data_IF_772481659568
#
_entry.id   IF_772481659568
#
_cell.length_a   1.000
_cell.length_b   1.000
_cell.length_c   1.000
_cell.angle_alpha   90.00
_cell.angle_beta   90.00
_cell.angle_gamma   90.00
#
_symmetry.space_group_name_H-M   'P 1'
#
loop_
_entity.id
_entity.type
_entity.pdbx_description
1 polymer ?
#
# COMPACT_ATOMS: atom_id res chain seq x y z
N UNK A 1 -5.42 6.65 30.13
CA UNK A 1 -4.35 5.62 29.82
C UNK A 1 -3.96 5.31 28.18
N UNK A 2 -3.72 6.46 27.72
CA UNK A 2 -3.42 6.17 25.78
C UNK A 2 -1.99 6.79 26.13
N UNK A 3 -1.14 7.18 26.84
CA UNK A 3 0.26 8.10 26.94
C UNK A 3 0.97 6.89 26.90
N UNK A 4 0.76 5.78 27.48
CA UNK A 4 2.23 4.78 28.22
C UNK A 4 2.08 3.73 26.95
N UNK A 5 0.95 3.68 25.99
CA UNK A 5 1.57 2.57 25.28
C UNK A 5 2.51 3.60 23.77
N UNK A 6 2.45 5.09 24.02
CA UNK A 6 3.38 5.76 23.17
C UNK A 6 4.81 5.65 23.17
N UNK A 7 5.19 5.46 24.77
CA UNK A 7 6.46 4.98 25.25
C UNK A 7 7.31 4.14 24.43
N UNK A 8 7.07 3.15 23.87
CA UNK A 8 7.48 1.93 23.19
C UNK A 8 8.17 2.67 21.88
N UNK A 9 8.21 3.66 21.30
CA UNK A 9 7.92 4.48 19.69
C UNK A 9 9.25 5.18 19.64
N UNK A 10 10.34 5.20 20.00
CA UNK A 10 11.62 5.72 20.07
C UNK A 10 12.62 5.13 19.17
N UNK A 11 12.21 4.03 19.15
CA UNK A 11 13.15 3.22 17.94
C UNK A 11 12.52 1.32 18.19
N UNK A 12 11.30 1.56 17.18
CA UNK A 12 10.61 0.17 17.31
C UNK A 12 11.15 -0.62 16.36
N UNK A 13 10.89 -1.60 15.85
CA UNK A 13 11.70 -2.25 14.56
C UNK A 13 10.67 -1.88 13.38
N UNK A 14 10.49 -0.86 13.28
CA UNK A 14 9.77 -0.11 11.66
C UNK A 14 10.11 1.17 11.97
N UNK A 15 11.02 1.62 11.17
CA UNK A 15 10.39 3.23 11.24
C UNK A 15 10.34 3.55 9.32
N UNK A 16 9.46 4.41 9.34
CA UNK A 16 9.42 5.46 7.96
C UNK A 16 10.15 6.85 7.72
N UNK A 17 11.39 7.01 6.69
CA UNK A 17 11.85 8.07 6.72
C UNK A 17 11.10 8.76 5.48
N UNK A 18 10.55 9.96 6.20
CA UNK A 18 9.66 10.61 5.46
C UNK A 18 10.60 12.17 4.76
N UNK A 19 10.62 12.02 3.16
CA UNK A 19 10.51 12.85 2.80
C UNK A 19 9.51 13.71 2.28
N UNK A 20 9.25 15.19 2.94
CA UNK A 20 8.42 16.03 1.86
C UNK A 20 8.79 17.11 0.61
N UNK A 21 8.18 16.94 0.21
CA UNK A 21 8.16 17.61 -1.63
C UNK A 21 7.47 19.31 -1.92
N UNK A 22 7.70 20.24 -2.37
CA UNK A 22 6.51 20.97 -2.90
C UNK A 22 5.62 21.17 -1.56
N UNK A 23 6.49 21.89 -0.66
CA UNK A 23 5.48 22.06 0.43
C UNK A 23 4.46 21.24 1.23
N UNK A 24 3.98 20.14 0.82
CA UNK A 24 3.99 18.96 1.58
C UNK A 24 4.32 18.78 2.75
N UNK A 25 2.91 18.85 3.55
CA UNK A 25 3.80 18.63 5.67
C UNK A 25 2.41 16.88 5.78
N UNK A 26 3.97 16.21 7.02
CA UNK A 26 3.22 15.51 7.79
C UNK A 26 3.24 15.02 8.97
N UNK A 27 1.84 15.76 9.62
CA UNK A 27 1.90 15.91 10.92
C UNK A 27 2.45 14.75 11.30
N UNK A 28 3.10 14.78 12.98
CA UNK A 28 3.69 13.57 13.84
C UNK A 28 2.40 12.55 14.11
N UNK A 29 1.10 13.50 14.33
CA UNK A 29 0.25 12.21 14.43
C UNK A 29 0.07 11.11 13.73
N UNK A 30 -0.27 11.22 11.94
CA UNK A 30 -0.27 10.69 11.01
C UNK A 30 0.99 9.52 10.93
N UNK A 31 2.26 10.25 10.93
CA UNK A 31 3.42 9.86 10.71
C UNK A 31 3.59 8.30 11.48
N UNK A 32 2.90 8.63 13.37
CA UNK A 32 2.82 7.38 13.63
C UNK A 32 2.07 6.36 13.77
N UNK A 33 1.12 7.03 13.09
CA UNK A 33 -0.31 6.11 12.75
C UNK A 33 0.32 4.88 11.81
N UNK A 34 0.94 5.79 10.68
CA UNK A 34 1.36 5.47 9.23
C UNK A 34 2.70 3.93 10.11
N UNK A 35 3.64 4.11 10.46
CA UNK A 35 4.27 3.69 11.26
C UNK A 35 3.75 2.37 12.19
N UNK A 36 2.55 2.52 12.80
CA UNK A 36 1.81 1.60 13.47
C UNK A 36 1.27 0.54 12.91
N UNK A 37 0.74 1.36 11.48
CA UNK A 37 -0.17 0.33 10.61
C UNK A 37 0.71 -0.40 9.72
N UNK A 38 1.99 0.31 9.30
CA UNK A 38 3.25 -0.47 8.70
C UNK A 38 3.62 -2.01 9.36
N UNK A 39 3.03 -1.84 11.46
CA UNK A 39 3.70 -3.02 11.91
C UNK A 39 2.50 -4.04 12.06
N UNK A 40 1.52 -3.72 11.98
CA UNK A 40 0.55 -4.75 12.16
C UNK A 40 0.09 -5.14 11.03
N UNK A 41 0.17 -4.62 9.72
CA UNK A 41 0.11 -5.43 8.74
C UNK A 41 1.32 -6.12 8.38
N UNK A 42 2.63 -5.79 8.79
CA UNK A 42 3.89 -7.05 8.86
C UNK A 42 3.68 -8.09 9.71
N UNK A 43 2.95 -7.87 11.12
CA UNK A 43 2.29 -9.08 11.77
C UNK A 43 1.34 -9.80 11.24
N UNK A 44 0.35 -9.51 10.63
CA UNK A 44 -0.56 -10.11 9.88
C UNK A 44 -0.04 -10.99 8.55
N UNK A 45 0.63 -10.33 7.69
CA UNK A 45 1.45 -11.13 7.30
C UNK A 45 2.66 -12.37 7.46
N UNK A 46 3.11 -11.69 8.38
CA UNK A 46 4.32 -12.86 9.29
C UNK A 46 3.51 -14.12 9.53
N UNK A 47 2.40 -13.96 9.96
CA UNK A 47 1.48 -14.82 10.59
C UNK A 47 0.67 -15.43 9.53
N UNK A 48 0.15 -15.20 8.70
CA UNK A 48 -0.38 -15.51 7.79
C UNK A 48 -0.02 -16.05 6.56
N UNK A 49 1.18 -15.59 6.06
CA UNK A 49 1.80 -15.92 4.47
C UNK A 49 3.30 -16.54 4.89
N UNK A 50 3.55 -16.63 6.57
CA UNK A 50 4.67 -16.89 6.80
C UNK A 50 6.29 -16.21 5.91
N UNK A 51 6.06 -14.67 5.88
CA UNK A 51 7.06 -14.01 5.53
C UNK A 51 7.61 -13.45 6.75
N UNK A 52 9.41 -13.91 6.72
CA UNK A 52 9.98 -13.73 7.30
C UNK A 52 10.54 -12.18 7.22
N UNK A 53 10.95 -10.91 8.27
CA UNK A 53 11.09 -9.87 7.96
C UNK A 53 12.58 -9.26 8.63
N UNK A 54 13.28 -8.91 8.58
CA UNK A 54 14.67 -8.43 9.23
C UNK A 54 13.92 -7.58 10.51
N UNK A 55 14.63 -7.97 11.53
CA UNK A 55 14.67 -7.19 13.21
C UNK A 55 14.23 -5.72 12.52
N UNK A 56 14.71 -4.88 11.77
CA UNK A 56 14.53 -3.53 11.72
C UNK A 56 13.98 -3.71 10.03
N UNK A 57 12.70 -2.84 9.40
CA UNK A 57 12.14 -2.87 8.73
C UNK A 57 12.20 -1.02 8.51
N UNK A 58 13.01 -0.68 7.17
CA UNK A 58 13.04 0.44 6.94
C UNK A 58 12.03 0.60 5.83
N UNK A 59 11.23 1.87 5.39
CA UNK A 59 10.36 2.28 4.29
C UNK A 59 10.70 3.78 4.35
N UNK A 60 11.36 4.60 2.71
CA UNK A 60 11.23 5.66 2.78
C UNK A 60 9.63 6.12 2.09
N UNK A 61 9.27 7.27 2.53
CA UNK A 61 8.16 7.74 1.58
C UNK A 61 8.21 9.26 1.09
N UNK A 62 8.04 9.44 0.11
CA UNK A 62 8.28 10.88 -0.29
C UNK A 62 6.78 11.27 -0.87
N UNK A 63 6.77 12.64 -0.48
CA UNK A 63 5.04 12.96 -0.46
C UNK A 63 5.07 14.39 -0.94
N UNK A 64 4.85 14.33 -2.62
CA UNK A 64 4.29 15.87 -3.38
C UNK A 64 3.46 16.68 -3.39
N UNK A 65 3.91 17.33 -3.03
CA UNK A 65 2.57 18.50 -2.65
C UNK A 65 2.17 19.23 -3.52
N UNK A 66 2.58 19.45 -5.06
CA UNK A 66 2.53 19.47 -6.14
C UNK A 66 1.82 18.59 -7.06
N UNK A 67 1.08 18.25 -7.36
CA UNK A 67 -0.05 17.65 -8.08
C UNK A 67 0.65 17.34 -9.59
N UNK A 68 1.25 18.10 -10.12
CA UNK A 68 1.56 18.15 -11.47
C UNK A 68 3.09 17.71 -11.43
N UNK A 69 4.27 17.90 -10.38
CA UNK A 69 5.37 17.47 -10.47
C UNK A 69 5.39 16.10 -9.42
N UNK A 70 3.98 15.33 -8.64
CA UNK A 70 3.68 13.73 -8.68
C UNK A 70 3.31 13.18 -9.99
N UNK A 71 3.01 14.03 -10.97
CA UNK A 71 2.47 13.32 -12.04
C UNK A 71 3.49 13.12 -12.91
N UNK A 72 4.18 14.51 -13.05
CA UNK A 72 5.86 14.26 -14.50
C UNK A 72 6.26 12.76 -13.06
N UNK A 73 6.55 12.83 -11.97
CA UNK A 73 7.38 12.25 -11.39
C UNK A 73 6.96 10.60 -11.59
N UNK A 74 5.75 10.40 -11.74
CA UNK A 74 4.88 9.01 -12.19
C UNK A 74 4.99 8.89 -13.42
N UNK A 75 4.93 9.97 -14.58
CA UNK A 75 5.43 9.51 -16.12
C UNK A 75 6.98 9.25 -16.71
N UNK A 76 7.96 10.12 -15.31
CA UNK A 76 9.42 9.88 -15.65
C UNK A 76 9.60 8.19 -15.56
N UNK A 77 8.89 7.56 -14.24
CA UNK A 77 9.22 5.79 -14.30
C UNK A 77 8.39 5.00 -14.98
N UNK A 78 7.61 5.46 -16.17
CA UNK A 78 6.36 4.55 -16.56
C UNK A 78 5.31 4.30 -16.21
N UNK A 79 4.47 5.05 -15.46
CA UNK A 79 3.71 4.82 -14.24
C UNK A 79 2.88 6.08 -15.24
N UNK A 80 1.19 5.56 -15.04
CA UNK A 80 -0.18 6.13 -15.60
C UNK A 80 -0.31 7.73 -14.84
N UNK A 81 -0.54 8.31 -15.53
CA UNK A 81 -1.03 10.05 -14.37
C UNK A 81 -2.01 9.97 -13.64
N UNK A 82 -2.98 8.76 -13.55
CA UNK A 82 -4.12 8.77 -12.42
C UNK A 82 -3.54 7.55 -11.78
N UNK A 83 -2.16 7.00 -10.83
CA UNK A 83 -1.43 6.59 -9.83
C UNK A 83 -1.63 7.68 -8.70
N UNK A 84 -2.30 6.56 -7.59
CA UNK A 84 -2.54 7.50 -6.43
C UNK A 84 -1.01 7.25 -5.70
N UNK A 85 -0.20 6.90 -6.16
CA UNK A 85 1.10 6.50 -5.55
C UNK A 85 1.56 5.17 -6.10
N UNK A 86 3.04 5.35 -5.64
CA UNK A 86 3.86 3.69 -6.03
C UNK A 86 5.00 3.28 -5.14
N UNK A 87 4.42 1.81 -4.93
CA UNK A 87 6.21 1.38 -4.72
C UNK A 87 7.39 1.45 -5.37
N UNK A 88 8.91 1.59 -5.35
CA UNK A 88 9.87 0.99 -6.02
C UNK A 88 10.80 0.38 -4.48
N UNK A 89 10.84 -0.99 -5.19
CA UNK A 89 12.06 -1.74 -4.56
C UNK A 89 12.98 -1.59 -5.11
N UNK A 90 14.54 -1.06 -4.63
CA UNK A 90 15.99 -0.80 -5.55
C UNK A 90 16.25 -2.22 -5.07
N UNK A 91 17.02 -2.62 -6.54
CA UNK A 91 18.31 -3.48 -6.27
C UNK A 91 18.97 -3.21 -5.77
N UNK A 92 19.39 -2.32 -5.42
CA UNK A 92 20.39 -1.05 -4.41
C UNK A 92 19.87 -1.03 -2.61
N UNK A 93 18.56 -1.98 -2.54
CA UNK A 93 18.05 -1.57 -1.08
C UNK A 93 17.48 -0.82 -0.64
N UNK A 94 17.24 0.11 -1.77
CA UNK A 94 16.51 1.08 -1.78
C UNK A 94 15.02 0.86 -1.66
N UNK A 95 14.49 0.92 -0.16
CA UNK A 95 12.74 0.78 -0.73
C UNK A 95 11.90 1.86 -0.31
N UNK A 96 11.72 2.58 -1.32
CA UNK A 96 10.58 4.13 -1.17
C UNK A 96 8.92 3.68 -1.58
N UNK A 97 8.26 4.48 -1.05
CA UNK A 97 6.69 4.22 -1.35
C UNK A 97 6.95 6.10 -1.41
N UNK A 98 6.07 6.50 -2.93
CA UNK A 98 6.15 7.92 -3.16
C UNK A 98 4.30 7.79 -3.74
N UNK A 99 4.07 9.02 -3.16
CA UNK A 99 2.80 9.72 -3.05
C UNK A 99 2.44 10.63 -3.02
N UNK A 100 1.21 11.48 -3.79
CA UNK A 100 0.79 12.97 -3.49
C UNK A 100 0.12 12.78 -2.81
N UNK A 101 0.71 14.47 -2.04
CA UNK A 101 -0.07 14.98 -0.93
C UNK A 101 -1.79 15.13 -1.37
N UNK A 102 -2.30 14.68 -0.45
CA UNK A 102 -3.96 14.38 -0.24
C UNK A 102 -4.67 14.31 1.57
N UNK A 103 -5.45 14.48 1.76
CA UNK A 103 -6.32 14.37 3.00
C UNK A 103 -5.73 12.94 3.45
N UNK A 104 -5.47 13.21 4.63
CA UNK A 104 -5.22 11.75 5.50
C UNK A 104 -5.92 10.24 5.28
N UNK A 105 -7.02 10.57 5.41
CA UNK A 105 -7.79 9.08 5.02
C UNK A 105 -7.50 8.64 3.62
N UNK A 106 -7.19 9.27 2.58
CA UNK A 106 -7.05 9.15 1.51
C UNK A 106 -5.30 8.86 1.57
N UNK A 107 -4.63 9.31 1.95
CA UNK A 107 -2.93 9.17 2.17
C UNK A 107 -2.91 7.48 2.87
N UNK A 108 -3.76 7.49 4.11
CA UNK A 108 -3.72 6.32 4.57
C UNK A 108 -4.17 5.35 3.91
N UNK A 109 -5.30 5.11 2.90
CA UNK A 109 -5.40 3.81 2.00
C UNK A 109 -4.17 4.30 1.29
N UNK A 110 -3.54 5.16 0.69
CA UNK A 110 -2.75 4.63 -0.58
C UNK A 110 -1.35 4.03 0.49
N UNK A 111 -1.06 4.76 1.05
CA UNK A 111 0.17 4.06 2.51
C UNK A 111 0.31 2.63 2.72
N UNK A 112 -1.47 2.22 3.04
CA UNK A 112 -1.88 0.66 3.11
C UNK A 112 -1.33 -0.42 1.98
N UNK A 113 -1.78 0.29 1.02
CA UNK A 113 -1.74 -0.25 -0.46
C UNK A 113 -0.43 0.15 -0.71
N UNK A 114 0.84 0.72 -0.91
CA UNK A 114 2.04 0.48 -1.14
C UNK A 114 2.50 -0.07 -0.31
N UNK A 115 2.54 -0.13 0.95
CA UNK A 115 3.19 -1.08 2.04
C UNK A 115 2.54 -2.98 1.64
N UNK A 116 1.86 -2.80 1.28
CA UNK A 116 1.35 -4.33 0.93
C UNK A 116 2.65 -4.81 0.04
N UNK A 117 2.76 -4.19 -0.83
CA UNK A 117 3.84 -4.80 -1.92
C UNK A 117 5.16 -4.64 -1.35
N UNK A 118 5.50 -3.65 -0.60
CA UNK A 118 6.92 -3.42 -0.32
C UNK A 118 6.81 -5.11 1.19
N UNK A 119 5.77 -4.54 2.23
CA UNK A 119 5.93 -6.13 2.47
C UNK A 119 5.97 -7.55 2.11
N UNK A 120 4.92 -7.95 0.70
CA UNK A 120 5.35 -8.95 0.10
C UNK A 120 7.16 -9.31 -0.64
N UNK A 121 7.10 -8.02 -1.22
CA UNK A 121 8.80 -8.44 -1.47
C UNK A 121 9.42 -8.75 -0.89
N UNK A 122 9.41 -9.19 0.62
CA UNK A 122 10.41 -9.82 1.49
C UNK A 122 10.47 -11.56 1.16
N UNK A 123 8.62 -11.90 0.52
CA UNK A 123 8.26 -13.21 0.29
C UNK A 123 8.74 -13.97 -0.56
N UNK A 124 8.30 -14.55 -1.06
CA UNK A 124 8.34 -15.28 -2.55
C UNK A 124 8.29 -14.68 -3.72
N UNK A 125 8.31 -14.54 -4.72
CA UNK A 125 7.36 -13.62 -6.02
C UNK A 125 6.07 -13.65 -6.05
N UNK A 126 5.37 -12.97 -5.83
CA UNK A 126 3.66 -13.35 -6.24
C UNK A 126 3.15 -12.56 -7.86
N UNK A 127 2.20 -13.61 -7.57
CA UNK A 127 1.69 -13.13 -9.14
C UNK A 127 1.14 -12.17 -8.85
N UNK A 128 0.97 -11.29 -10.37
CA UNK A 128 0.40 -9.37 -10.04
C UNK A 128 -1.12 -9.65 -9.27
N UNK A 129 -1.81 -10.76 -9.33
CA UNK A 129 -3.33 -10.47 -8.93
C UNK A 129 -3.19 -10.82 -7.11
N UNK A 130 -2.69 -11.89 -7.13
CA UNK A 130 -2.14 -11.74 -5.63
C UNK A 130 -1.73 -10.61 -4.62
N UNK A 131 -0.63 -10.19 -5.41
CA UNK A 131 -0.03 -9.09 -4.99
C UNK A 131 -1.17 -7.40 -4.68
N UNK A 132 -1.55 -7.19 -6.14
CA UNK A 132 -2.51 -6.09 -5.89
C UNK A 132 -3.60 -6.53 -5.13
N UNK A 133 -4.53 -8.03 -5.17
CA UNK A 133 -5.75 -8.38 -4.71
C UNK A 133 -4.97 -8.12 -3.01
N UNK A 134 -3.82 -8.58 -2.02
CA UNK A 134 -3.62 -8.23 -0.69
C UNK A 134 -3.64 -6.83 -0.95
N UNK A 135 -3.12 -5.81 -1.51
CA UNK A 135 -2.91 -4.76 -1.54
C UNK A 135 -4.26 -4.15 -1.40
N UNK A 136 -5.45 -4.15 -1.99
CA UNK A 136 -6.47 -3.66 -2.26
C UNK A 136 -7.63 -4.45 -0.83
N UNK A 137 -7.05 -5.57 -0.36
CA UNK A 137 -7.50 -5.46 0.80
C UNK A 137 -7.16 -5.32 2.13
N UNK A 138 -5.89 -5.03 1.99
CA UNK A 138 -5.69 -4.12 3.01
C UNK A 138 -5.67 -2.40 3.64
N UNK A 139 -5.86 -1.98 1.82
CA UNK A 139 -6.47 -0.49 1.60
C UNK A 139 -7.23 -0.46 2.68
N UNK A 140 -8.64 -1.00 2.78
CA UNK A 140 -9.25 -0.16 3.46
C UNK A 140 -9.93 -1.52 4.81
N UNK A 141 -8.49 -1.69 5.46
CA UNK A 141 -8.05 -2.06 6.67
C UNK A 141 -8.14 -0.79 8.00
N UNK A 142 -8.28 -0.84 8.97
CA UNK A 142 -8.56 -0.11 9.73
C UNK A 142 -7.79 -0.58 11.11
N UNK A 143 -6.82 0.47 11.71
CA UNK A 143 -6.44 -0.15 13.22
C UNK A 143 -7.76 0.20 14.21
N UNK A 144 -7.78 -0.90 15.45
CA UNK A 144 -8.41 -1.30 16.22
C UNK A 144 -7.55 -1.59 17.30
N UNK A 145 -7.13 -0.97 18.30
CA UNK A 145 -6.30 -1.83 19.62
C UNK A 145 -4.83 -1.87 18.83
N UNK A 146 -5.07 -3.22 19.46
CA UNK A 146 -3.66 -3.84 18.67
C UNK A 146 -3.75 -4.70 17.18
N UNK A 147 -5.34 -4.76 17.35
CA UNK A 147 -5.77 -5.47 15.97
C UNK A 147 -5.68 -4.78 14.23
N UNK A 148 -5.43 -5.05 13.35
CA UNK A 148 -5.70 -4.47 11.84
C UNK A 148 -7.10 -5.34 11.45
N UNK A 149 -8.07 -4.39 11.31
CA UNK A 149 -9.36 -5.07 10.83
C UNK A 149 -9.47 -4.96 9.58
N UNK A 150 -9.09 -6.49 8.67
CA UNK A 150 -9.59 -6.41 7.29
C UNK A 150 -11.08 -6.21 6.75
N UNK A 151 -11.37 -5.05 6.26
CA UNK A 151 -12.97 -4.73 6.17
C UNK A 151 -13.02 -5.23 4.76
N UNK A 152 -14.39 -5.41 4.35
CA UNK A 152 -15.23 -5.56 3.09
C UNK A 152 -15.37 -3.97 2.49
N UNK A 153 -15.01 -3.90 1.61
CA UNK A 153 -15.00 -2.23 0.82
C UNK A 153 -16.59 -1.96 0.14
N UNK A 154 -17.46 -1.43 0.58
CA UNK A 154 -18.95 -1.62 -0.16
C UNK A 154 -18.36 -1.00 -1.66
N UNK A 155 -17.20 -0.20 -1.66
CA UNK A 155 -17.09 0.26 -3.05
C UNK A 155 -16.72 -1.07 -3.78
N UNK A 156 -15.82 -1.88 -3.55
CA UNK A 156 -15.58 -3.12 -4.19
C UNK A 156 -16.52 -4.37 -4.58
N UNK A 157 -17.66 -4.24 -3.34
CA UNK A 157 -18.51 -4.99 -3.82
C UNK A 157 -19.56 -4.49 -4.75
N UNK A 158 -20.10 -3.16 -4.56
CA UNK A 158 -20.67 -2.73 -5.77
C UNK A 158 -19.93 -2.43 -7.43
N UNK A 159 -18.76 -2.50 -7.09
CA UNK A 159 -17.97 -2.45 -8.65
C UNK A 159 -18.06 -4.14 -8.52
N UNK A 160 -17.83 -5.50 -8.11
CA UNK A 160 -18.34 -6.85 -8.62
C UNK A 160 -19.80 -6.96 -8.47
N UNK A 161 -20.51 -6.35 -7.88
CA UNK A 161 -22.42 -6.65 -8.21
C UNK A 161 -22.40 -6.07 -9.73
N UNK A 162 -21.76 -5.12 -10.36
CA UNK A 162 -22.10 -4.43 -11.58
C UNK A 162 -21.00 -5.18 -12.78
N UNK A 163 -19.78 -5.71 -12.40
CA UNK A 163 -18.72 -5.97 -13.86
C UNK A 163 -18.47 -7.26 -13.31
N UNK A 164 -18.83 -7.86 -12.52
CA UNK A 164 -18.95 -9.64 -12.04
C UNK A 164 -17.59 -10.17 -11.95
N UNK A 165 -17.62 -10.72 -11.01
CA UNK A 165 -16.22 -11.12 -10.46
C UNK A 165 -15.28 -12.14 -11.58
N UNK A 166 -13.91 -12.14 -11.70
CA UNK A 166 -13.07 -11.94 -12.68
C UNK A 166 -12.78 -13.66 -12.63
N UNK A 167 -12.82 -14.28 -13.72
CA UNK A 167 -12.34 -15.75 -13.75
C UNK A 167 -11.35 -16.09 -13.13
N UNK A 168 -11.09 -16.86 -12.05
CA UNK A 168 -9.66 -17.58 -11.27
C UNK A 168 -8.20 -17.89 -12.48
N UNK A 169 -9.34 -18.47 -13.93
CA UNK A 169 -7.94 -18.80 -14.75
C UNK A 169 -7.67 -17.61 -15.49
N UNK A 170 -8.63 -16.38 -15.37
CA UNK A 170 -7.97 -15.11 -16.38
C UNK A 170 -6.94 -14.61 -15.19
N UNK A 171 -7.27 -14.81 -13.51
CA UNK A 171 -6.65 -13.87 -12.75
C UNK A 171 -5.21 -14.80 -12.59
N UNK A 172 -5.15 -16.06 -12.70
CA UNK A 172 -4.09 -16.72 -12.22
C UNK A 172 -3.35 -17.05 -13.44
N UNK A 173 -3.78 -17.40 -15.02
CA UNK A 173 -3.35 -17.78 -15.99
C UNK A 173 -3.16 -16.68 -16.98
N UNK A 174 -3.78 -15.34 -17.13
CA UNK A 174 -3.58 -14.28 -17.67
C UNK A 174 -1.70 -13.36 -17.35
N UNK A 175 -1.75 -13.41 -18.73
CA UNK A 175 -0.13 -13.07 -19.18
C UNK A 175 0.04 -11.44 -19.05
N UNK A 176 -1.36 -10.65 -19.10
CA UNK A 176 -1.01 -8.98 -19.55
C UNK A 176 -0.33 -8.58 -18.35
N UNK A 177 0.06 -7.38 -17.98
CA UNK A 177 0.70 -6.83 -17.26
C UNK A 177 -0.68 -5.98 -16.80
N UNK A 178 -1.07 -6.07 -15.69
CA UNK A 178 -2.22 -4.80 -14.79
C UNK A 178 -1.85 -3.56 -15.33
N UNK A 179 -0.43 -3.07 -15.26
CA UNK A 179 -0.04 -2.27 -15.60
C UNK A 179 -0.65 -1.10 -17.11
N UNK A 180 -0.45 -2.23 -17.55
CA UNK A 180 -0.69 -1.64 -19.19
C UNK A 180 -2.48 -1.58 -19.40
N UNK A 181 -3.20 -1.90 -18.74
CA UNK A 181 -4.29 -1.74 -18.78
C UNK A 181 -5.01 0.11 -18.50
N UNK A 182 -6.04 0.46 -19.15
CA UNK A 182 -6.42 1.89 -18.61
C UNK A 182 -7.07 2.03 -17.39
N UNK A 183 -6.89 2.78 -16.49
CA UNK A 183 -7.20 2.90 -14.90
C UNK A 183 -8.13 2.37 -14.11
N UNK A 184 -9.38 2.70 -15.28
CA UNK A 184 -10.30 1.98 -15.09
C UNK A 184 -10.75 0.38 -15.07
N UNK A 185 -9.92 0.16 -15.87
CA UNK A 185 -9.98 -2.02 -16.10
C UNK A 185 -8.63 -2.00 -15.18
N UNK A 186 -8.04 -1.22 -15.20
CA UNK A 186 -6.51 -1.63 -13.68
C UNK A 186 -7.42 -1.99 -12.64
N UNK A 187 -8.62 -0.64 -12.10
CA UNK A 187 -8.97 -0.84 -10.99
C UNK A 187 -10.20 -1.62 -10.63
N UNK A 188 -10.93 -2.42 -11.48
CA UNK A 188 -11.66 -3.55 -11.86
C UNK A 188 -10.84 -4.90 -11.45
N UNK A 189 -9.53 -5.10 -12.27
CA UNK A 189 -8.74 -6.38 -11.96
C UNK A 189 -8.80 -6.37 -10.64
N UNK A 190 -8.07 -5.51 -9.92
CA UNK A 190 -7.43 -5.09 -8.75
C UNK A 190 -9.00 -5.51 -7.43
N UNK A 191 -9.68 -4.99 -8.00
CA UNK A 191 -10.97 -5.29 -7.05
C UNK A 191 -11.30 -6.69 -7.25
N UNK A 192 -10.91 -7.78 -8.80
CA UNK A 192 -11.58 -8.51 -8.77
C UNK A 192 -10.67 -9.74 -8.16
N UNK A 193 -9.59 -9.31 -8.02
CA UNK A 193 -8.32 -9.90 -7.42
C UNK A 193 -8.61 -9.97 -6.31
N UNK A 194 -9.05 -8.83 -5.66
CA UNK A 194 -9.53 -9.36 -3.84
C UNK A 194 -10.47 -9.95 -3.51
N UNK A 195 -11.20 -10.09 -4.36
CA UNK A 195 -12.65 -11.35 -4.57
C UNK A 195 -12.08 -12.84 -4.29
N UNK A 196 -11.01 -13.33 -5.17
CA UNK A 196 -10.30 -14.18 -5.08
C UNK A 196 -9.63 -14.58 -3.37
#
# INVERSE_FOLDING_TARGET
MLLAALSWCLAGPISIDVETLDGATLDRGTRIRLEYMLWQVSELYSHRLGIDYPRTLRLKMTLHGDPERFRKAAEAVGLQPWVGGWFRGGRDGTNEAVFRAVAEPELVRAWLHETSHFLVSYGRPAPNWLNEGLAVAIETSRAEGRDLIVSTSPRNRAVLAREGGGSVETMVLGDAPFKDLPGETVSTRYIQAWAL
#
